data_IF_576507332683
#
_entry.id   IF_576507332683
#
_cell.length_a   1.000
_cell.length_b   1.000
_cell.length_c   1.000
_cell.angle_alpha   90.00
_cell.angle_beta   90.00
_cell.angle_gamma   90.00
#
_symmetry.space_group_name_H-M   'P 1'
#
loop_
_entity.id
_entity.type
_entity.pdbx_description
1 polymer ?
#
# COMPACT_ATOMS: atom_id res chain seq x y z
N UNK A 1 -17.92 -34.20 -14.50
CA UNK A 1 -15.86 -34.33 -14.29
C UNK A 1 -15.90 -33.00 -15.20
N UNK A 2 -15.79 -32.05 -14.15
CA UNK A 2 -15.20 -30.46 -14.73
C UNK A 2 -14.72 -30.18 -13.31
N UNK A 3 -13.49 -30.45 -12.93
CA UNK A 3 -12.72 -29.92 -12.11
C UNK A 3 -12.31 -28.50 -11.97
N UNK A 4 -12.33 -27.50 -11.69
CA UNK A 4 -11.03 -27.04 -11.59
C UNK A 4 -11.35 -25.90 -9.97
N UNK A 5 -11.24 -26.65 -8.92
CA UNK A 5 -10.58 -26.14 -7.74
C UNK A 5 -9.73 -24.65 -8.20
N UNK A 6 -9.36 -23.40 -7.66
CA UNK A 6 -9.38 -23.34 -6.26
C UNK A 6 -9.64 -21.90 -5.59
N UNK A 7 -10.43 -21.93 -5.19
CA UNK A 7 -11.36 -20.51 -4.32
C UNK A 7 -10.72 -21.13 -2.92
N UNK A 8 -9.12 -20.97 -3.45
CA UNK A 8 -8.36 -21.48 -2.29
C UNK A 8 -7.86 -20.28 -2.20
N UNK A 9 -8.47 -19.30 -1.29
CA UNK A 9 -8.11 -18.12 -0.09
C UNK A 9 -6.72 -17.54 -0.29
N UNK A 10 -6.12 -16.35 -1.77
CA UNK A 10 -5.06 -16.19 -1.50
C UNK A 10 -5.22 -14.67 -0.73
N UNK A 11 -4.54 -14.63 0.63
CA UNK A 11 -4.62 -14.01 1.40
C UNK A 11 -3.37 -13.43 0.63
N UNK A 12 -4.04 -12.56 -0.48
CA UNK A 12 -3.34 -11.39 -0.93
C UNK A 12 -2.81 -10.65 0.07
N UNK A 13 -2.05 -10.52 0.91
CA UNK A 13 -0.94 -9.59 1.79
C UNK A 13 -0.76 -8.52 1.52
N UNK A 14 -1.52 -7.36 1.22
CA UNK A 14 -1.43 -6.46 0.46
C UNK A 14 -0.40 -5.88 1.26
N UNK A 15 0.41 -5.18 0.53
CA UNK A 15 2.04 -4.95 0.77
C UNK A 15 1.81 -3.65 1.35
N UNK A 16 2.06 -3.45 3.02
CA UNK A 16 2.03 -2.45 3.67
C UNK A 16 3.12 -2.36 4.81
N UNK A 17 3.30 -1.06 5.28
CA UNK A 17 4.40 -0.81 5.64
C UNK A 17 4.45 0.35 7.11
N UNK A 18 5.18 0.80 7.73
CA UNK A 18 5.02 2.05 8.53
C UNK A 18 5.73 2.74 8.55
N UNK A 19 5.36 3.64 8.25
CA UNK A 19 5.55 5.09 7.78
C UNK A 19 6.73 5.65 8.87
N UNK A 20 8.18 5.99 8.70
CA UNK A 20 9.14 5.71 10.06
C UNK A 20 9.16 7.72 10.24
N UNK A 21 9.87 8.21 11.33
CA UNK A 21 9.87 9.44 11.53
C UNK A 21 10.96 9.97 10.60
N UNK A 22 10.51 11.21 9.54
CA UNK A 22 11.19 11.52 8.39
C UNK A 22 10.83 10.74 6.78
N UNK A 23 10.13 9.78 7.17
CA UNK A 23 9.81 9.48 5.81
C UNK A 23 8.16 10.01 5.34
N UNK A 24 8.77 10.17 3.82
CA UNK A 24 7.65 11.27 3.48
C UNK A 24 6.74 9.93 2.38
N UNK A 25 5.75 10.92 2.15
CA UNK A 25 5.33 9.78 0.72
C UNK A 25 6.29 10.03 -0.51
N UNK A 26 7.06 11.18 -0.67
CA UNK A 26 8.01 11.00 -2.12
C UNK A 26 8.70 10.04 -1.58
N UNK A 27 9.76 10.17 -0.45
CA UNK A 27 10.64 9.09 0.32
C UNK A 27 10.28 7.60 -0.44
N UNK A 28 8.68 7.42 0.11
CA UNK A 28 8.48 5.86 0.44
C UNK A 28 7.99 5.76 -0.90
N UNK A 29 7.02 7.09 -1.89
CA UNK A 29 7.24 6.59 -3.54
C UNK A 29 8.56 6.00 -4.33
N UNK A 30 9.56 6.99 -4.04
CA UNK A 30 10.57 6.73 -5.04
C UNK A 30 11.01 5.46 -3.99
N UNK A 31 11.11 4.40 -3.15
CA UNK A 31 11.99 3.39 -2.92
C UNK A 31 10.91 2.47 -2.59
N UNK A 32 9.45 2.64 -2.83
CA UNK A 32 8.97 1.02 -3.28
C UNK A 32 8.42 1.38 -5.08
N UNK A 33 8.92 2.38 -5.65
CA UNK A 33 8.66 2.73 -7.36
C UNK A 33 6.90 2.75 -7.44
N UNK A 34 6.08 3.19 -6.57
CA UNK A 34 4.67 3.24 -6.32
C UNK A 34 4.34 5.02 -6.14
N UNK A 35 3.72 5.64 -7.19
CA UNK A 35 3.25 7.01 -7.41
C UNK A 35 2.74 7.25 -5.93
N UNK A 36 3.16 8.96 -5.48
CA UNK A 36 2.28 9.30 -4.58
C UNK A 36 1.11 9.44 -5.12
N UNK A 37 0.50 10.08 -6.52
CA UNK A 37 -1.01 9.80 -6.56
C UNK A 37 -1.83 8.57 -5.85
N UNK A 38 -1.05 7.28 -6.22
CA UNK A 38 -1.55 5.98 -6.02
C UNK A 38 -1.64 5.85 -4.10
N UNK A 39 -0.10 6.22 -4.00
CA UNK A 39 -0.20 6.13 -2.36
C UNK A 39 -1.24 6.90 -1.34
N UNK A 40 -1.27 8.04 -2.22
CA UNK A 40 -2.64 9.07 -1.76
C UNK A 40 -4.05 8.23 -2.05
N UNK A 41 -4.21 7.50 -3.06
CA UNK A 41 -5.55 7.53 -3.78
C UNK A 41 -5.73 5.53 -3.08
N UNK A 42 -4.92 5.14 -2.13
CA UNK A 42 -5.12 3.59 -1.55
C UNK A 42 -5.30 3.95 0.07
N UNK A 43 -4.71 5.09 0.26
CA UNK A 43 -4.44 5.41 1.70
C UNK A 43 -5.66 6.12 1.96
N UNK A 44 -6.34 7.07 1.31
CA UNK A 44 -7.09 8.37 1.21
C UNK A 44 -6.27 9.22 2.02
N UNK A 45 -5.39 9.50 1.35
CA UNK A 45 -4.08 10.26 1.78
C UNK A 45 -4.71 11.98 0.98
N UNK A 46 -5.18 12.91 1.91
CA UNK A 46 -5.16 14.33 1.51
C UNK A 46 -4.22 15.25 1.46
N UNK A 47 -4.53 15.84 1.77
CA UNK A 47 -3.38 17.33 1.77
C UNK A 47 -2.70 17.16 2.92
N UNK A 48 -3.22 16.49 4.07
CA UNK A 48 -2.41 16.53 5.33
C UNK A 48 -1.50 15.41 5.44
N UNK A 49 -1.13 14.90 4.14
CA UNK A 49 -0.09 14.23 3.92
C UNK A 49 0.27 12.75 4.97
N UNK A 50 1.94 12.21 5.26
CA UNK A 50 1.81 11.01 6.05
C UNK A 50 1.98 11.48 7.46
N UNK A 51 2.11 10.55 8.78
CA UNK A 51 2.40 11.05 9.81
C UNK A 51 3.59 9.85 10.18
N UNK A 52 4.57 9.73 10.42
CA UNK A 52 5.18 8.83 11.80
C UNK A 52 4.34 7.51 12.50
N UNK A 53 4.38 6.16 12.28
CA UNK A 53 3.52 5.04 13.04
C UNK A 53 2.49 4.89 12.08
N UNK A 54 2.19 6.31 10.69
CA UNK A 54 0.93 5.35 9.68
C UNK A 54 1.12 4.20 9.09
N UNK A 55 -0.05 3.35 9.40
CA UNK A 55 0.38 2.56 8.35
C UNK A 55 -0.15 2.28 7.02
N UNK A 56 0.80 2.45 5.94
CA UNK A 56 0.45 2.59 4.15
C UNK A 56 0.52 1.55 3.66
N UNK A 57 -0.67 1.06 2.97
CA UNK A 57 -0.58 0.08 1.63
C UNK A 57 0.37 0.57 0.39
N UNK A 58 0.92 -0.15 -0.13
CA UNK A 58 1.76 -0.01 -1.29
C UNK A 58 0.88 -0.36 -2.75
N UNK A 59 -0.15 -1.09 -2.60
CA UNK A 59 -0.65 -2.32 -3.15
C UNK A 59 -2.25 -2.12 -3.51
N UNK A 60 -2.68 -1.44 -4.67
CA UNK A 60 -3.97 -1.57 -5.10
C UNK A 60 -4.70 -3.01 -5.73
N UNK A 61 -5.81 -3.07 -4.90
CA UNK A 61 -6.58 -4.81 -5.07
C UNK A 61 -6.82 -4.92 -6.43
#
# INVERSE_FOLDING_TARGET
>A
MSGSSSAANQSVSRRSIIVNPGDTLYSISRKYSVPVATLQKINNIGSRGILSGMKLYLDPQ
#
